data_IF_181420101453
#
_entry.id   IF_181420101453
#
_cell.length_a   1.000
_cell.length_b   1.000
_cell.length_c   1.000
_cell.angle_alpha   90.00
_cell.angle_beta   90.00
_cell.angle_gamma   90.00
#
_symmetry.space_group_name_H-M   'P 1'
#
loop_
_entity.id
_entity.type
_entity.pdbx_description
1 polymer ?
#
# COMPACT_ATOMS: atom_id res chain seq x y z
N UNK A 1 -0.37 8.96 -10.60
CA UNK A 1 -0.07 7.18 -10.14
C UNK A 1 -0.75 6.57 -9.75
N UNK A 2 -1.41 5.38 -10.32
CA UNK A 2 -2.07 4.62 -9.45
C UNK A 2 -1.87 3.24 -9.36
N UNK A 3 -1.37 2.75 -8.22
CA UNK A 3 -0.83 1.64 -7.78
C UNK A 3 -2.26 0.40 -7.73
N UNK A 4 -2.48 -0.97 -8.49
CA UNK A 4 -3.37 -1.27 -8.20
C UNK A 4 -2.74 -2.28 -7.49
N UNK A 5 -3.02 -2.38 -6.08
CA UNK A 5 -2.55 -3.72 -5.41
C UNK A 5 -2.88 -5.40 -5.91
N UNK A 6 -4.03 -5.13 -6.38
CA UNK A 6 -4.39 -6.67 -6.57
C UNK A 6 -3.28 -7.30 -8.01
N UNK A 7 -2.33 -6.32 -8.35
CA UNK A 7 -1.24 -6.84 -10.07
C UNK A 7 -0.43 -7.89 -8.96
N UNK A 8 -0.18 -7.67 -7.49
CA UNK A 8 0.42 -8.52 -6.40
C UNK A 8 -0.43 -9.88 -5.46
N UNK A 9 -1.67 -9.84 -6.11
CA UNK A 9 -1.95 -11.17 -5.74
C UNK A 9 -3.65 -10.33 -4.81
N UNK A 10 -4.55 -11.60 -4.80
CA UNK A 10 -6.21 -11.12 -3.86
C UNK A 10 -5.70 -11.39 -2.61
N UNK A 11 -4.81 -12.10 -2.03
CA UNK A 11 -4.09 -12.51 -0.38
C UNK A 11 -2.70 -11.96 0.07
N UNK A 12 -3.05 -10.83 0.78
CA UNK A 12 -1.46 -10.16 0.64
C UNK A 12 -1.51 -10.63 2.20
N UNK A 13 -0.72 -11.44 2.59
CA UNK A 13 -0.39 -12.31 4.06
C UNK A 13 1.41 -11.74 4.39
N UNK A 14 1.90 -12.12 3.55
CA UNK A 14 3.56 -12.01 4.50
C UNK A 14 4.24 -10.88 4.23
N UNK A 15 5.26 -10.60 5.26
CA UNK A 15 6.30 -9.34 5.08
C UNK A 15 7.02 -9.50 4.00
N UNK A 16 7.99 -10.79 4.21
CA UNK A 16 8.49 -10.89 2.97
C UNK A 16 7.89 -10.87 1.53
N UNK A 17 6.69 -11.14 1.32
CA UNK A 17 6.43 -11.06 -0.27
C UNK A 17 5.84 -9.28 -0.52
N UNK A 18 5.33 -8.96 0.59
CA UNK A 18 5.38 -7.09 0.90
C UNK A 18 6.47 -6.26 0.27
N UNK A 19 7.56 -6.70 1.24
CA UNK A 19 8.60 -6.37 0.82
C UNK A 19 8.88 -6.26 -0.73
N UNK A 20 8.92 -7.28 -1.39
CA UNK A 20 9.27 -7.72 -3.17
C UNK A 20 8.26 -6.86 -3.44
N UNK A 21 7.08 -7.20 -3.69
CA UNK A 21 6.09 -5.78 -4.28
C UNK A 21 6.42 -4.72 -4.01
N UNK A 22 7.04 -3.76 -3.22
CA UNK A 22 7.45 -2.73 -2.56
C UNK A 22 9.09 -2.38 -3.60
N UNK A 23 9.52 -3.32 -3.49
CA UNK A 23 10.88 -3.25 -4.30
C UNK A 23 10.24 -3.00 -6.08
N UNK A 24 9.39 -4.16 -6.43
CA UNK A 24 9.08 -4.14 -8.03
C UNK A 24 8.20 -2.91 -8.06
N UNK A 25 7.88 -2.22 -7.16
CA UNK A 25 6.92 -0.56 -7.25
C UNK A 25 7.77 -0.02 -7.30
N UNK A 26 9.14 0.40 -6.65
CA UNK A 26 10.14 1.38 -6.32
C UNK A 26 10.59 0.90 -7.61
N UNK A 27 10.88 0.03 -8.41
CA UNK A 27 11.92 -0.35 -9.45
C UNK A 27 11.28 0.30 -10.94
N UNK A 28 9.96 -0.09 -10.81
CA UNK A 28 9.26 -0.26 -12.08
C UNK A 28 7.87 0.85 -12.25
N UNK A 29 7.80 1.35 -11.17
CA UNK A 29 6.25 2.27 -11.29
C UNK A 29 6.83 3.36 -10.47
N UNK A 30 7.34 3.87 -9.22
CA UNK A 30 7.73 5.15 -8.52
C UNK A 30 9.00 5.50 -8.91
N UNK A 31 9.83 4.56 -9.88
CA UNK A 31 11.30 5.25 -9.75
C UNK A 31 11.57 6.75 -10.09
N UNK A 32 10.50 7.30 -11.36
CA UNK A 32 10.79 8.01 -11.71
C UNK A 32 9.90 9.21 -11.58
N UNK A 33 9.10 9.08 -10.38
CA UNK A 33 8.11 9.86 -10.01
C UNK A 33 8.47 10.64 -8.74
N UNK A 34 8.26 11.98 -9.12
CA UNK A 34 8.14 12.96 -8.05
C UNK A 34 7.37 12.88 -6.42
N UNK A 35 8.13 13.05 -5.20
CA UNK A 35 7.33 13.00 -3.56
C UNK A 35 6.00 14.12 -4.31
N UNK A 36 6.08 15.17 -5.01
CA UNK A 36 4.87 16.08 -4.87
C UNK A 36 3.63 15.56 -5.58
N UNK A 37 3.79 14.27 -6.25
CA UNK A 37 2.84 13.39 -7.48
C UNK A 37 1.81 12.75 -6.48
N UNK A 38 0.83 12.87 -6.71
CA UNK A 38 -0.32 12.10 -6.29
C UNK A 38 -0.30 10.61 -6.34
N UNK A 39 -0.16 9.97 -5.12
CA UNK A 39 -0.44 7.92 -5.61
C UNK A 39 -1.53 8.09 -5.07
N UNK A 40 -2.10 7.06 -5.83
CA UNK A 40 -3.52 6.65 -5.87
C UNK A 40 -3.32 5.00 -5.39
N UNK A 41 -3.48 4.35 -3.89
CA UNK A 41 -3.19 3.24 -3.71
C UNK A 41 -4.84 2.89 -4.10
N UNK A 42 -4.93 1.55 -4.74
CA UNK A 42 -6.38 1.04 -5.44
C UNK A 42 -6.55 -0.32 -4.62
N UNK A 43 -7.33 -0.24 -3.51
CA UNK A 43 -7.58 -1.94 -3.04
C UNK A 43 -8.41 -2.73 -3.71
N UNK A 44 -9.26 -2.41 -4.69
CA UNK A 44 -10.16 -2.88 -5.20
C UNK A 44 -9.85 -4.40 -6.15
N UNK A 45 -10.52 -5.31 -5.65
CA UNK A 45 -9.97 -6.99 -5.97
C UNK A 45 -9.05 -8.05 -4.92
N UNK A 46 -8.75 -6.73 -4.00
CA UNK A 46 -7.67 -7.71 -2.63
C UNK A 46 -8.83 -8.05 -1.77
N UNK A 47 -8.83 -9.56 -1.68
CA UNK A 47 -9.67 -9.89 -0.07
C UNK A 47 -9.55 -9.89 1.32
N UNK A 48 -7.73 -10.48 1.42
CA UNK A 48 -7.02 -10.14 1.94
C UNK A 48 -6.07 -9.21 2.12
N UNK A 49 -5.92 -8.70 3.72
CA UNK A 49 -4.46 -7.83 3.43
C UNK A 49 -4.06 -7.69 4.75
N UNK A 50 -3.47 -8.34 5.43
CA UNK A 50 -1.99 -8.36 7.16
C UNK A 50 -1.64 -6.69 7.08
N UNK A 51 -1.60 -6.53 8.04
CA UNK A 51 -0.93 -5.00 8.71
C UNK A 51 0.90 -5.73 8.09
N UNK A 52 1.00 -6.91 8.03
CA UNK A 52 2.58 -7.52 7.86
C UNK A 52 3.16 -6.96 6.47
N UNK A 53 1.83 -7.48 5.29
CA UNK A 53 2.21 -7.06 4.21
C UNK A 53 2.10 -5.42 3.96
N UNK A 54 1.19 -5.19 4.19
CA UNK A 54 0.93 -3.22 4.10
C UNK A 54 1.71 -2.47 4.77
N UNK A 55 2.20 -2.94 5.78
CA UNK A 55 3.05 -1.85 6.48
C UNK A 55 4.50 -2.28 5.46
N UNK A 56 4.99 -3.07 5.26
CA UNK A 56 6.08 -3.19 4.14
C UNK A 56 6.00 -2.36 2.52
N UNK A 57 4.73 -2.36 2.30
CA UNK A 57 4.27 -1.37 1.08
C UNK A 57 3.85 0.01 1.08
N UNK A 58 2.54 -0.17 1.87
CA UNK A 58 1.77 1.30 2.19
C UNK A 58 2.62 2.55 2.96
N UNK A 59 2.92 1.81 4.05
CA UNK A 59 4.07 2.82 4.99
C UNK A 59 5.52 3.48 4.17
N UNK A 60 5.97 2.63 3.71
CA UNK A 60 7.24 3.46 3.07
C UNK A 60 6.75 4.39 1.35
N UNK A 61 5.71 4.20 0.76
CA UNK A 61 4.62 4.91 0.02
C UNK A 61 4.24 6.33 0.63
N UNK A 62 3.98 6.02 1.79
CA UNK A 62 3.17 7.35 2.63
C UNK A 62 4.36 8.00 2.96
N UNK A 63 5.59 7.49 3.67
CA UNK A 63 7.05 8.61 3.92
C UNK A 63 7.57 8.89 2.93
N UNK A 64 7.47 8.69 1.38
CA UNK A 64 8.39 8.75 0.19
C UNK A 64 7.20 9.89 -0.84
N UNK A 65 6.18 10.11 -0.41
CA UNK A 65 4.85 10.67 -1.28
C UNK A 65 4.10 11.34 -0.43
N UNK A 66 4.10 12.66 -0.81
CA UNK A 66 3.61 13.38 0.39
C UNK A 66 1.80 13.64 -0.12
N UNK A 67 1.58 12.86 -1.15
CA UNK A 67 0.16 12.35 -1.49
C UNK A 67 -0.33 11.82 -1.96
N UNK A 68 -0.98 11.15 -0.81
CA UNK A 68 -1.58 9.58 -0.87
C UNK A 68 -3.00 9.68 -0.95
N UNK A 69 -3.62 8.86 -2.02
CA UNK A 69 -5.39 8.65 -1.64
C UNK A 69 -5.23 7.26 -2.01
N UNK A 70 -6.21 7.19 -0.78
CA UNK A 70 -6.36 5.56 -0.68
C UNK A 70 -8.06 5.03 -1.49
N UNK A 71 -7.94 4.29 -2.61
CA UNK A 71 -9.51 3.87 -3.14
C UNK A 71 -9.61 2.48 -2.66
N UNK A 72 -10.90 2.60 -2.82
CA UNK A 72 -12.21 1.12 -2.42
C UNK A 72 -11.49 0.48 -1.33
N UNK A 73 -11.59 1.35 -0.61
CA UNK A 73 -10.98 0.76 1.03
C UNK A 73 -12.36 -0.20 1.63
N UNK A 74 -13.24 -0.29 1.27
CA UNK A 74 -14.25 -0.49 1.97
C UNK A 74 -14.53 -1.84 2.12
N UNK A 75 -13.53 -3.18 2.05
CA UNK A 75 -13.37 -4.52 2.19
C UNK A 75 -13.10 -4.31 3.63
N UNK A 76 -13.58 -5.48 4.50
CA UNK A 76 -13.27 -5.15 6.48
C UNK A 76 -11.66 -5.65 6.34
N UNK A 77 -11.34 -6.31 5.55
CA UNK A 77 -9.75 -6.32 6.22
C UNK A 77 -8.78 -5.45 5.78
N UNK A 78 -8.97 -4.85 4.77
CA UNK A 78 -8.80 -3.56 4.27
C UNK A 78 -8.66 -2.11 5.51
N UNK A 79 -9.97 -2.31 5.80
CA UNK A 79 -10.65 -0.89 6.96
C UNK A 79 -9.38 -1.53 8.05
N UNK A 80 -9.71 -2.70 8.70
CA UNK A 80 -8.88 -3.33 9.71
C UNK A 80 -7.46 -2.68 9.69
N UNK A 81 -6.95 -3.43 8.55
CA UNK A 81 -5.10 -3.15 8.07
C UNK A 81 -4.96 -1.71 8.43
N UNK A 82 -5.72 -0.93 7.49
CA UNK A 82 -5.70 0.86 7.99
C UNK A 82 -5.44 0.97 8.94
N UNK A 83 -6.39 0.36 10.01
CA UNK A 83 -6.46 1.37 10.98
C UNK A 83 -5.16 0.71 12.10
N UNK A 84 -4.68 -0.59 11.69
CA UNK A 84 -3.43 -1.07 12.51
C UNK A 84 -2.50 -0.08 12.16
N UNK A 85 -2.12 0.08 11.34
CA UNK A 85 -0.80 0.81 10.01
C UNK A 85 -1.18 2.26 10.78
N UNK A 86 -2.07 2.97 11.36
CA UNK A 86 -2.58 4.04 11.78
C UNK A 86 -2.32 4.21 13.31
N UNK A 87 -2.71 3.06 14.00
CA UNK A 87 -2.07 3.15 15.28
C UNK A 87 -0.34 2.66 15.59
N UNK A 88 0.24 2.00 14.95
CA UNK A 88 1.80 1.46 15.24
C UNK A 88 2.37 1.79 13.81
N UNK A 89 2.01 2.05 12.69
CA UNK A 89 2.79 2.18 11.98
C UNK A 89 2.85 3.68 11.65
N UNK A 90 2.13 4.63 12.28
CA UNK A 90 2.14 6.07 12.28
C UNK A 90 1.55 6.38 10.81
N UNK A 91 0.99 5.66 10.22
CA UNK A 91 0.56 5.94 8.95
C UNK A 91 -0.51 7.20 8.78
N UNK A 92 -0.79 8.26 8.05
CA UNK A 92 -1.06 9.69 8.13
C UNK A 92 -2.31 9.38 7.03
N UNK A 93 -2.58 8.47 6.40
CA UNK A 93 -3.77 8.94 5.71
C UNK A 93 -5.04 7.83 5.65
#
# INVERSE_FOLDING_TARGET
>A
MRVELKKFGEILISRPAGREAYLAMSAYLTKDIGEDEIIEIDFEGVKVLTPSWADEVITPLAKKFKNINLLNTENSAVQATLKTLREYSDLKV
#
